data_IF_811125904132
#
_entry.id   IF_811125904132
#
_cell.length_a   1.000
_cell.length_b   1.000
_cell.length_c   1.000
_cell.angle_alpha   90.00
_cell.angle_beta   90.00
_cell.angle_gamma   90.00
#
_symmetry.space_group_name_H-M   'P 1'
#
loop_
_entity.id
_entity.type
_entity.pdbx_description
1 polymer ?
#
# COMPACT_ATOMS: atom_id res chain seq x y z
N UNK A 1 -18.50 3.63 1.12
CA UNK A 1 -18.03 2.65 1.09
C UNK A 1 -16.52 2.95 0.96
N UNK A 2 -15.93 3.77 -0.18
CA UNK A 2 -14.60 3.51 -0.49
C UNK A 2 -13.95 4.27 0.38
N UNK A 3 -14.52 5.20 1.11
CA UNK A 3 -13.61 6.63 2.07
C UNK A 3 -14.09 6.07 3.38
N UNK A 4 -14.86 5.27 3.69
CA UNK A 4 -15.46 4.96 5.16
C UNK A 4 -15.42 3.25 5.78
N UNK A 5 -14.86 2.75 4.69
CA UNK A 5 -14.81 0.89 5.07
C UNK A 5 -15.62 0.44 4.84
N UNK A 6 -16.15 -1.02 4.92
CA UNK A 6 -17.23 -1.57 5.10
C UNK A 6 -17.78 -1.37 6.36
N UNK A 7 -17.13 -1.69 7.50
CA UNK A 7 -17.62 -1.10 8.69
C UNK A 7 -17.85 0.05 8.88
N UNK A 8 -17.37 1.16 8.62
CA UNK A 8 -18.21 2.00 9.22
C UNK A 8 -18.89 2.99 7.90
N UNK A 9 -19.32 2.51 6.68
CA UNK A 9 -20.52 2.66 5.99
C UNK A 9 -21.29 1.36 6.33
N UNK A 10 -21.49 1.08 6.93
CA UNK A 10 -22.26 -0.15 7.23
C UNK A 10 -23.22 0.11 8.86
N UNK A 11 -22.57 0.84 9.66
CA UNK A 11 -22.72 1.57 10.78
C UNK A 11 -23.61 3.23 10.45
N UNK A 12 -22.73 3.77 9.27
CA UNK A 12 -23.38 5.04 9.02
C UNK A 12 -24.49 5.28 8.11
N UNK A 13 -24.43 4.55 7.33
CA UNK A 13 -26.00 4.47 6.00
C UNK A 13 -26.57 2.74 6.28
N UNK A 14 -26.02 2.50 6.73
CA UNK A 14 -26.83 0.62 6.85
C UNK A 14 -27.58 0.95 8.53
N UNK A 15 -26.87 1.67 9.19
CA UNK A 15 -27.49 1.44 10.29
C UNK A 15 -27.24 -0.34 10.98
N UNK A 16 -26.41 -0.72 10.65
CA UNK A 16 -26.49 -1.72 11.25
C UNK A 16 -25.78 -1.73 12.08
N UNK A 17 -26.11 -2.29 13.42
CA UNK A 17 -24.93 -2.00 14.80
C UNK A 17 -24.53 -3.71 14.97
N UNK A 18 -25.06 -4.60 14.42
CA UNK A 18 -24.18 -6.02 14.48
C UNK A 18 -22.89 -6.48 13.79
N UNK A 19 -21.64 -5.79 15.17
CA UNK A 19 -20.59 -5.88 14.32
C UNK A 19 -20.57 -7.82 14.71
N UNK A 20 -20.40 -8.88 13.53
CA UNK A 20 -20.05 -9.93 13.97
C UNK A 20 -18.79 -10.28 13.82
N UNK A 21 -18.26 -11.48 14.51
CA UNK A 21 -16.88 -11.93 14.21
C UNK A 21 -16.26 -11.52 13.23
N UNK A 22 -17.14 -11.60 11.79
CA UNK A 22 -16.91 -11.63 10.24
C UNK A 22 -15.71 -10.05 10.47
N UNK A 23 -16.42 -8.77 11.03
CA UNK A 23 -16.15 -7.48 11.25
C UNK A 23 -15.00 -7.27 12.02
N UNK A 24 -14.98 -8.06 13.15
CA UNK A 24 -14.20 -7.81 13.99
C UNK A 24 -12.34 -7.75 13.66
N UNK A 25 -12.27 -8.26 12.39
CA UNK A 25 -11.33 -8.73 11.20
C UNK A 25 -11.10 -7.30 9.89
N UNK A 26 -11.26 -6.73 10.25
CA UNK A 26 -11.29 -5.77 8.59
C UNK A 26 -10.63 -6.18 7.63
N UNK A 27 -9.51 -6.26 7.53
CA UNK A 27 -8.56 -6.64 6.30
C UNK A 27 -8.87 -8.26 6.08
N UNK A 28 -9.22 -8.66 4.91
CA UNK A 28 -9.79 -9.61 4.21
C UNK A 28 -8.70 -9.79 3.25
N UNK A 29 -7.81 -10.94 3.28
CA UNK A 29 -7.27 -11.57 1.94
C UNK A 29 -8.14 -11.95 0.99
N UNK A 30 -9.16 -12.25 1.35
CA UNK A 30 -10.35 -12.38 -0.09
C UNK A 30 -10.51 -11.11 -1.19
N UNK A 31 -9.77 -9.79 -0.43
CA UNK A 31 -9.80 -8.50 -1.21
C UNK A 31 -8.99 -8.30 -1.83
N UNK A 32 -7.75 -8.80 -1.40
CA UNK A 32 -6.76 -9.18 -2.61
C UNK A 32 -6.23 -9.28 -3.68
N UNK A 33 -6.03 -8.65 -4.50
CA UNK A 33 -5.89 -9.35 -5.86
C UNK A 33 -4.22 -10.73 -6.13
N UNK A 34 -4.58 -11.47 -6.39
CA UNK A 34 -3.01 -12.34 -6.43
C UNK A 34 -2.68 -13.00 -7.73
N UNK A 35 -1.69 -12.36 -8.41
CA UNK A 35 -1.09 -12.20 -9.55
C UNK A 35 0.28 -12.39 -9.68
N UNK A 36 0.99 -12.86 -10.52
CA UNK A 36 2.15 -12.70 -11.05
C UNK A 36 2.14 -11.25 -11.37
N UNK A 37 3.53 -10.71 -10.60
CA UNK A 37 4.30 -8.93 -11.06
C UNK A 37 5.22 -8.69 -11.99
N UNK A 38 5.20 -8.20 -13.21
CA UNK A 38 6.10 -8.16 -14.02
C UNK A 38 7.30 -6.75 -12.88
N UNK A 39 8.49 -6.62 -12.76
CA UNK A 39 9.10 -5.62 -12.36
C UNK A 39 8.99 -4.41 -13.18
N UNK A 40 8.50 -4.47 -14.51
CA UNK A 40 8.57 -3.30 -14.81
C UNK A 40 7.53 -2.49 -15.71
N UNK A 41 6.51 -3.30 -15.87
CA UNK A 41 5.18 -3.39 -16.10
C UNK A 41 3.84 -3.83 -15.73
N UNK A 42 2.91 -3.41 -16.20
CA UNK A 42 1.34 -3.91 -15.56
C UNK A 42 0.26 -3.62 -16.79
N UNK A 43 -0.39 -4.58 -16.59
CA UNK A 43 -1.91 -4.18 -17.08
C UNK A 43 -2.78 -2.92 -17.04
N UNK A 44 -3.29 -2.38 -17.90
CA UNK A 44 -3.52 -1.08 -17.92
C UNK A 44 -5.01 -1.15 -16.99
N UNK A 45 -5.51 -2.02 -16.92
CA UNK A 45 -6.39 -2.31 -16.01
C UNK A 45 -6.85 -3.52 -15.70
N UNK A 46 -7.11 -4.25 -14.18
CA UNK A 46 -7.66 -5.52 -13.88
C UNK A 46 -9.11 -5.39 -13.53
N UNK A 47 -9.69 -6.94 -14.04
CA UNK A 47 -11.03 -6.95 -13.64
C UNK A 47 -11.23 -7.78 -12.16
N UNK A 48 -11.65 -8.15 -11.24
CA UNK A 48 -12.14 -8.53 -10.21
C UNK A 48 -13.18 -9.17 -9.94
N UNK A 49 -13.08 -10.45 -9.45
CA UNK A 49 -14.29 -11.16 -9.48
C UNK A 49 -14.47 -12.10 -8.19
N UNK A 50 -15.17 -12.46 -7.64
CA UNK A 50 -15.69 -13.38 -6.34
C UNK A 50 -15.60 -14.76 -6.81
N UNK A 51 -14.69 -15.64 -7.56
CA UNK A 51 -15.29 -16.57 -8.22
C UNK A 51 -14.62 -18.17 -7.64
N UNK A 52 -15.29 -18.90 -7.03
CA UNK A 52 -14.25 -20.14 -7.28
C UNK A 52 -12.96 -20.72 -7.60
N UNK A 53 -13.22 -20.60 -9.02
CA UNK A 53 -12.54 -20.93 -10.20
C UNK A 53 -11.09 -19.77 -10.09
N UNK A 54 -11.66 -19.11 -9.96
CA UNK A 54 -10.28 -18.07 -9.69
C UNK A 54 -9.50 -18.06 -8.30
N UNK A 55 -9.85 -18.98 -7.62
CA UNK A 55 -8.98 -19.43 -6.27
C UNK A 55 -7.43 -19.53 -6.58
N UNK A 56 -6.61 -19.33 -5.49
CA UNK A 56 -5.17 -20.09 -5.62
C UNK A 56 -5.33 -21.54 -4.90
N UNK A 57 -4.64 -22.64 -5.28
CA UNK A 57 -4.49 -23.89 -4.56
C UNK A 57 -3.79 -23.85 -3.44
N UNK A 58 -3.54 -24.78 -2.99
CA UNK A 58 -1.88 -25.03 -1.69
C UNK A 58 -0.83 -24.36 -2.13
N UNK A 59 -0.72 -24.04 -3.82
CA UNK A 59 0.96 -23.96 -4.15
C UNK A 59 1.31 -22.45 -3.44
N UNK A 60 0.31 -21.65 -2.66
CA UNK A 60 0.59 -20.27 -2.48
C UNK A 60 -0.26 -20.92 -0.70
N UNK A 61 0.82 -20.79 0.41
CA UNK A 61 0.53 -20.68 1.50
C UNK A 61 -0.22 -19.42 1.61
N UNK A 62 -1.30 -19.98 2.41
CA UNK A 62 -2.49 -19.07 3.08
C UNK A 62 -2.34 -18.95 4.57
N UNK A 63 -2.12 -18.75 5.67
CA UNK A 63 -2.06 -18.35 7.17
C UNK A 63 -3.08 -17.23 7.44
N UNK A 64 -4.13 -17.12 6.93
CA UNK A 64 -5.40 -16.40 7.04
C UNK A 64 -6.24 -16.88 7.90
N UNK A 65 -7.57 -16.30 7.96
CA UNK A 65 -8.41 -16.99 8.72
C UNK A 65 -8.99 -18.36 7.78
N UNK A 66 -9.99 -19.36 8.96
CA UNK A 66 -10.25 -20.02 8.66
C UNK A 66 -11.45 -19.94 7.41
N UNK A 67 -11.70 -20.36 6.28
CA UNK A 67 -12.51 -19.78 4.80
C UNK A 67 -11.84 -18.89 4.03
N UNK A 68 -10.59 -18.05 4.92
CA UNK A 68 -9.98 -17.22 3.85
C UNK A 68 -8.72 -17.58 2.28
N UNK A 69 -9.36 -16.98 1.58
CA UNK A 69 -8.82 -17.63 0.50
C UNK A 69 -7.91 -16.16 -0.71
N UNK A 70 -7.34 -16.85 -1.74
CA UNK A 70 -6.84 -15.96 -2.15
C UNK A 70 -6.93 -15.97 -3.67
N UNK A 71 -7.38 -14.95 -4.56
CA UNK A 71 -8.39 -14.71 -5.55
C UNK A 71 -7.28 -14.11 -6.93
N UNK A 72 -7.23 -14.82 -8.21
CA UNK A 72 -6.45 -14.26 -9.46
C UNK A 72 -7.57 -13.09 -9.77
N UNK A 73 -7.00 -11.97 -10.78
CA UNK A 73 -8.03 -11.39 -11.43
C UNK A 73 -8.56 -11.76 -12.49
N UNK A 74 -10.00 -11.90 -12.63
CA UNK A 74 -10.81 -12.46 -13.76
C UNK A 74 -10.45 -12.45 -15.24
N UNK A 75 -10.22 -11.00 -15.25
CA UNK A 75 -9.24 -10.53 -16.36
C UNK A 75 -8.21 -9.50 -16.68
N UNK A 76 -7.40 -9.38 -17.09
CA UNK A 76 -6.56 -8.82 -17.21
C UNK A 76 -6.76 -7.82 -18.98
N UNK A 77 -6.93 -6.56 -19.28
CA UNK A 77 -7.19 -5.13 -20.05
C UNK A 77 -6.36 -4.66 -20.40
N UNK A 78 -6.24 -4.11 -21.58
CA UNK A 78 -5.22 -3.36 -21.88
C UNK A 78 -4.10 -3.67 -22.60
N UNK A 79 -3.33 -2.80 -22.67
CA UNK A 79 -1.56 -3.06 -22.73
C UNK A 79 -0.98 -3.53 -21.60
N UNK A 80 -0.01 -3.84 -21.43
CA UNK A 80 1.31 -3.78 -20.30
C UNK A 80 1.83 -2.49 -20.24
N UNK A 81 1.55 -1.92 -19.80
CA UNK A 81 2.70 -0.28 -19.61
C UNK A 81 3.52 -0.66 -18.52
N UNK A 82 4.27 0.62 -18.55
CA UNK A 82 4.95 0.93 -17.42
C UNK A 82 4.71 1.51 -16.19
N UNK A 83 5.00 1.18 -14.82
CA UNK A 83 4.60 1.80 -13.46
C UNK A 83 4.47 3.61 -13.68
N UNK A 84 4.08 3.62 -13.06
CA UNK A 84 3.62 5.82 -12.83
C UNK A 84 5.14 5.71 -12.01
N UNK A 85 5.15 4.76 -10.97
CA UNK A 85 6.41 5.11 -9.88
C UNK A 85 6.60 3.75 -9.35
N UNK A 86 7.52 3.77 -7.80
CA UNK A 86 8.11 2.18 -7.02
C UNK A 86 7.82 3.26 -6.07
N UNK A 87 7.67 2.83 -5.15
CA UNK A 87 8.32 3.12 -3.48
C UNK A 87 8.50 1.79 -2.65
N UNK A 88 9.80 2.49 -2.22
CA UNK A 88 10.03 1.38 -0.92
C UNK A 88 9.45 2.09 0.98
N UNK A 89 8.87 1.32 1.63
CA UNK A 89 8.81 1.87 2.86
C UNK A 89 9.86 0.98 4.01
N UNK A 90 10.09 1.21 4.86
CA UNK A 90 10.85 0.83 5.73
C UNK A 90 10.44 0.75 7.02
N UNK A 91 10.22 -0.17 8.04
CA UNK A 91 10.06 -0.03 9.32
C UNK A 91 10.97 -0.60 10.04
N UNK A 92 11.91 0.42 10.57
CA UNK A 92 13.20 -0.23 10.76
C UNK A 92 13.20 -0.46 12.45
N UNK A 93 13.61 -1.76 12.94
CA UNK A 93 13.98 -2.81 14.13
C UNK A 93 15.19 -1.59 14.44
N UNK A 94 14.89 -2.19 16.19
CA UNK A 94 15.76 -1.16 17.02
C UNK A 94 16.96 -2.46 16.94
N UNK A 95 17.94 -2.38 18.44
CA UNK A 95 18.61 -2.90 18.67
C UNK A 95 17.81 -4.53 19.21
N UNK A 96 17.06 -5.25 18.97
CA UNK A 96 16.16 -6.36 19.63
C UNK A 96 16.37 -7.22 18.47
N UNK A 97 15.44 -8.51 18.68
CA UNK A 97 15.01 -9.43 18.25
C UNK A 97 13.89 -8.96 16.96
N UNK A 98 13.74 -7.77 17.10
CA UNK A 98 12.32 -7.16 16.08
C UNK A 98 13.33 -7.42 14.54
N UNK A 99 12.43 -7.33 13.67
CA UNK A 99 12.85 -7.22 12.32
C UNK A 99 12.98 -5.86 11.83
N UNK A 100 14.02 -5.41 11.00
CA UNK A 100 13.29 -4.32 9.82
C UNK A 100 12.80 -5.06 8.85
N UNK A 101 10.98 -4.29 8.71
CA UNK A 101 10.77 -4.78 7.62
C UNK A 101 10.86 -4.02 6.31
N UNK A 102 10.29 -4.10 5.35
CA UNK A 102 9.85 -3.66 4.45
C UNK A 102 9.00 -3.83 3.16
N UNK A 103 8.38 -2.90 2.18
CA UNK A 103 7.42 -3.23 1.28
C UNK A 103 7.54 -2.37 0.32
N UNK A 104 8.35 -3.22 -1.19
CA UNK A 104 7.71 -2.30 -2.47
C UNK A 104 7.15 -2.25 -2.79
N UNK A 105 6.06 -0.92 -2.94
CA UNK A 105 4.73 -0.63 -4.03
C UNK A 105 5.05 -0.45 -5.09
N UNK A 106 4.45 -0.39 -6.11
CA UNK A 106 4.38 0.10 -7.06
C UNK A 106 3.11 0.46 -7.93
N UNK A 107 2.80 1.90 -8.50
CA UNK A 107 1.88 2.39 -8.96
C UNK A 107 1.56 2.52 -10.27
N UNK A 108 0.18 2.04 -11.03
CA UNK A 108 -0.52 2.34 -12.14
C UNK A 108 -1.65 2.47 -11.99
N UNK A 109 -2.37 3.49 -12.63
CA UNK A 109 -3.80 3.75 -12.74
C UNK A 109 -4.37 3.30 -11.45
N UNK A 110 -3.88 3.99 -10.19
CA UNK A 110 -4.53 3.70 -9.40
C UNK A 110 -4.67 2.15 -8.69
N UNK A 111 -4.05 1.40 -9.20
CA UNK A 111 -3.88 -0.12 -8.72
C UNK A 111 -2.17 0.12 -8.00
N UNK A 112 -2.46 -0.33 -6.75
CA UNK A 112 -0.90 -0.65 -5.98
C UNK A 112 -0.50 -2.23 -5.80
N UNK A 113 0.63 -2.41 -6.59
CA UNK A 113 1.41 -3.76 -6.78
C UNK A 113 2.79 -3.78 -5.83
N UNK A 114 2.55 -5.09 -5.45
CA UNK A 114 3.83 -5.25 -4.45
C UNK A 114 4.62 -6.46 -4.69
N UNK A 115 5.75 -5.53 -5.33
CA UNK A 115 6.63 -7.42 -6.33
C UNK A 115 7.42 -7.67 -5.19
N UNK A 116 7.62 -7.34 -3.97
CA UNK A 116 8.64 -7.17 -2.97
C UNK A 116 8.66 -7.17 -1.60
N UNK A 117 8.70 -7.51 -0.30
CA UNK A 117 8.40 -7.51 0.95
C UNK A 117 8.77 -8.58 1.79
N UNK A 118 9.19 -8.09 2.79
CA UNK A 118 9.48 -9.37 4.02
C UNK A 118 9.99 -8.22 5.00
N UNK A 119 10.75 -8.66 6.33
CA UNK A 119 11.53 -8.66 7.40
C UNK A 119 13.22 -9.20 7.38
N UNK A 120 13.83 -8.27 7.71
CA UNK A 120 15.52 -8.79 8.25
C UNK A 120 15.62 -8.66 9.02
N UNK A 121 16.89 -9.13 9.54
CA UNK A 121 17.21 -9.64 11.40
C UNK A 121 18.64 -8.73 10.90
N UNK A 122 18.61 -7.87 12.26
CA UNK A 122 20.24 -7.34 12.33
C UNK A 122 20.06 -5.72 12.52
N UNK A 123 18.76 -5.39 12.47
CA UNK A 123 18.57 -3.68 12.72
C UNK A 123 19.17 -2.54 11.72
N UNK A 124 20.61 -2.15 12.50
CA UNK A 124 21.18 -0.92 11.80
C UNK A 124 22.57 -1.87 11.37
N UNK A 125 22.60 -3.05 10.85
CA UNK A 125 23.54 -3.60 10.53
C UNK A 125 24.27 -3.22 8.98
N UNK A 126 25.35 -2.89 8.68
CA UNK A 126 25.73 -2.90 7.47
C UNK A 126 25.20 -3.56 6.24
N UNK A 127 24.72 -5.08 6.66
CA UNK A 127 24.51 -5.62 5.56
C UNK A 127 23.05 -5.65 5.48
N UNK A 128 22.08 -5.32 6.50
CA UNK A 128 20.85 -5.06 5.97
C UNK A 128 20.62 -3.48 5.27
N UNK A 129 21.45 -3.09 5.87
CA UNK A 129 21.26 -1.35 5.37
C UNK A 129 21.44 -1.90 3.78
N UNK A 130 22.42 -2.37 3.41
CA UNK A 130 23.27 -2.51 1.78
C UNK A 130 22.40 -3.53 1.41
N UNK A 131 21.44 -4.22 1.93
CA UNK A 131 20.49 -5.69 1.31
C UNK A 131 19.08 -4.61 0.85
N UNK A 132 19.21 -3.45 1.91
CA UNK A 132 17.39 -2.69 1.36
C UNK A 132 18.13 -1.83 0.37
N UNK A 133 19.84 -1.03 0.06
CA UNK A 133 19.40 -0.29 -0.84
C UNK A 133 19.77 -1.13 -2.64
N UNK A 134 20.19 -2.67 -2.07
CA UNK A 134 19.97 -3.26 -3.71
C UNK A 134 18.54 -3.83 -3.99
N UNK A 135 18.02 -4.14 -2.81
CA UNK A 135 16.25 -4.24 -3.06
C UNK A 135 15.96 -3.26 -3.86
N UNK A 136 16.31 -1.45 -3.50
CA UNK A 136 15.66 -0.34 -4.06
C UNK A 136 16.16 0.04 -5.26
N UNK A 137 17.45 -0.47 -5.69
CA UNK A 137 18.14 -0.85 -6.93
C UNK A 137 17.55 -1.62 -7.75
N UNK A 138 17.23 -2.97 -7.53
CA UNK A 138 16.16 -3.92 -8.41
C UNK A 138 15.03 -3.34 -8.89
N UNK A 139 14.26 -3.21 -7.61
CA UNK A 139 12.83 -2.58 -7.90
C UNK A 139 13.10 -1.23 -8.92
N UNK A 140 14.22 -0.65 -9.24
CA UNK A 140 14.22 0.99 -9.40
C UNK A 140 13.71 2.10 -8.43
N UNK A 141 13.36 2.20 -7.55
CA UNK A 141 12.36 2.43 -6.16
C UNK A 141 13.01 4.31 -6.84
N UNK A 142 11.47 4.67 -6.77
CA UNK A 142 11.78 6.24 -6.94
C UNK A 142 12.07 7.52 -5.22
N UNK A 143 11.48 6.67 -4.67
CA UNK A 143 11.35 7.14 -2.97
C UNK A 143 11.08 6.27 -1.69
N UNK A 144 12.03 6.49 -0.59
CA UNK A 144 11.98 5.35 0.03
C UNK A 144 11.08 6.26 1.19
N UNK A 145 10.32 5.52 2.04
CA UNK A 145 9.66 6.41 3.48
C UNK A 145 10.03 5.29 4.55
N UNK A 146 10.93 5.85 5.17
CA UNK A 146 11.44 5.43 6.97
C UNK A 146 10.43 5.79 7.92
N UNK A 147 10.15 4.94 8.67
CA UNK A 147 9.59 5.27 9.68
C UNK A 147 10.01 5.72 11.01
N UNK A 148 10.37 7.07 11.46
CA UNK A 148 11.20 7.44 12.33
C UNK A 148 10.94 7.80 13.55
N UNK A 149 9.90 7.20 13.99
CA UNK A 149 9.49 6.72 15.61
C UNK A 149 10.38 6.05 16.59
N UNK A 150 11.35 5.14 16.33
CA UNK A 150 12.22 5.18 16.70
C UNK A 150 14.07 5.47 16.87
N UNK A 151 14.74 6.52 17.76
CA UNK A 151 16.08 6.72 17.02
C UNK A 151 16.48 7.76 16.78
N UNK A 152 15.59 8.39 16.35
CA UNK A 152 15.53 10.17 16.18
C UNK A 152 16.56 10.38 14.49
N UNK A 153 16.18 9.70 13.88
CA UNK A 153 17.04 9.65 12.39
C UNK A 153 18.50 8.85 12.59
N UNK A 154 18.80 8.37 13.41
CA UNK A 154 19.76 7.26 13.07
C UNK A 154 19.77 6.21 12.11
N UNK A 155 18.88 5.80 11.70
CA UNK A 155 18.18 5.01 10.75
C UNK A 155 18.59 5.77 9.02
N UNK A 156 17.95 6.83 8.99
CA UNK A 156 18.16 7.51 8.03
C UNK A 156 20.01 7.74 7.83
N UNK A 157 20.24 7.96 8.77
CA UNK A 157 21.28 8.93 8.34
C UNK A 157 22.60 8.17 8.31
N UNK A 158 22.59 5.91 9.22
CA UNK A 158 23.45 5.58 8.61
C UNK A 158 22.90 4.98 7.22
N UNK A 159 21.94 5.00 6.88
CA UNK A 159 21.10 4.69 5.49
C UNK A 159 21.97 5.59 4.07
N UNK A 160 21.52 6.34 4.62
CA UNK A 160 21.51 7.54 3.26
C UNK A 160 22.94 7.48 2.17
N UNK A 161 24.02 7.72 3.27
CA UNK A 161 25.58 7.32 2.59
C UNK A 161 25.66 6.06 1.50
N UNK A 162 24.96 4.44 2.12
CA UNK A 162 24.85 3.38 1.52
C UNK A 162 23.89 3.42 0.57
N UNK A 163 22.95 3.90 0.53
CA UNK A 163 21.63 4.32 -0.85
C UNK A 163 22.22 4.85 -1.72
N UNK A 164 23.20 6.08 -1.85
CA UNK A 164 23.62 6.81 -2.47
C UNK A 164 24.27 6.48 -3.47
N UNK A 165 25.28 5.56 -3.08
CA UNK A 165 26.67 4.89 -3.42
C UNK A 165 25.83 3.40 -4.57
N UNK A 166 24.90 2.71 -3.92
CA UNK A 166 23.98 1.75 -4.87
C UNK A 166 22.74 1.93 -5.66
N UNK A 167 21.81 3.15 -5.38
CA UNK A 167 20.91 3.44 -5.54
C UNK A 167 20.55 4.63 -5.09
N UNK A 168 21.05 5.86 -5.93
CA UNK A 168 20.34 7.21 -5.59
C UNK A 168 18.78 7.63 -5.35
N UNK A 169 18.16 8.07 -4.43
CA UNK A 169 16.46 8.54 -4.60
C UNK A 169 16.19 8.72 -3.39
N UNK A 170 15.15 9.68 -3.62
CA UNK A 170 14.51 10.27 -2.35
C UNK A 170 14.37 9.45 -1.30
N UNK A 171 14.48 10.04 -0.08
CA UNK A 171 14.51 9.57 1.65
C UNK A 171 13.74 10.47 2.34
N UNK A 172 12.28 10.06 2.59
CA UNK A 172 11.29 10.49 3.60
C UNK A 172 11.04 9.69 4.38
N UNK A 173 10.83 10.77 6.32
CA UNK A 173 10.58 10.63 7.27
C UNK A 173 9.41 10.36 7.68
N UNK A 174 8.39 9.25 7.81
CA UNK A 174 6.98 9.55 8.09
C UNK A 174 7.37 9.23 9.90
N UNK A 175 6.90 9.69 10.72
CA UNK A 175 6.20 10.84 11.98
C UNK A 175 4.81 9.71 12.24
N UNK A 176 4.24 9.35 12.95
CA UNK A 176 2.95 8.60 12.73
C UNK A 176 2.52 9.23 14.54
N UNK A 177 1.57 10.24 15.00
CA UNK A 177 1.27 10.12 16.24
C UNK A 177 -0.14 9.68 16.48
N UNK A 178 -0.86 8.69 15.72
CA UNK A 178 -2.18 8.14 15.87
C UNK A 178 -1.81 6.60 16.43
N UNK A 179 -3.15 5.73 16.54
CA UNK A 179 -3.04 4.45 16.91
C UNK A 179 -2.68 3.91 15.81
N UNK A 180 -1.35 2.91 15.73
CA UNK A 180 -1.27 1.92 14.66
C UNK A 180 -1.65 1.55 13.71
N UNK A 181 -2.49 0.60 14.62
CA UNK A 181 -3.84 -0.28 14.64
C UNK A 181 -4.57 0.51 13.42
N UNK A 182 -5.07 1.60 14.12
CA UNK A 182 -6.08 1.66 13.18
C UNK A 182 -6.01 2.75 11.68
N UNK A 183 -4.39 3.09 12.08
CA UNK A 183 -3.92 3.98 10.28
C UNK A 183 -3.99 2.93 9.72
N UNK A 184 -3.19 2.01 10.08
CA UNK A 184 -3.13 0.75 9.21
C UNK A 184 -4.23 0.09 8.61
N UNK A 185 -5.74 0.24 9.65
CA UNK A 185 -6.86 -0.77 9.03
C UNK A 185 -7.02 0.38 8.09
N UNK A 186 -7.11 1.61 8.40
CA UNK A 186 -8.06 3.05 7.84
C UNK A 186 -7.19 3.74 6.24
N UNK A 187 -6.05 2.78 6.21
CA UNK A 187 -5.00 2.82 4.75
C UNK A 187 -5.28 1.95 3.75
N UNK A 188 -5.70 0.50 4.46
CA UNK A 188 -5.18 -0.57 3.57
C UNK A 188 -6.69 -1.26 3.41
N UNK A 189 -7.69 -0.93 4.39
CA UNK A 189 -9.29 -1.52 4.37
C UNK A 189 -9.72 -0.78 2.76
N UNK A 190 -9.51 0.53 2.55
CA UNK A 190 -10.39 0.94 1.63
C UNK A 190 -10.01 0.30 -0.03
N UNK A 191 -8.22 0.58 0.45
CA UNK A 191 -8.07 0.24 -1.26
C UNK A 191 -8.00 -1.63 -1.00
N UNK A 192 -7.90 -2.51 -0.51
CA UNK A 192 -8.46 -3.81 -0.18
C UNK A 192 -9.81 -3.92 -1.12
N UNK A 193 -10.70 -3.37 -0.14
CA UNK A 193 -11.60 -3.41 -0.57
C UNK A 193 -12.38 -3.07 -1.58
N UNK A 194 -11.89 -2.07 -2.52
CA UNK A 194 -11.60 -1.67 -4.07
C UNK A 194 -10.75 -2.83 -4.86
N UNK A 195 -10.48 -3.81 -4.28
CA UNK A 195 -9.67 -4.43 -4.88
C UNK A 195 -8.51 -3.88 -5.99
N UNK A 196 -7.60 -3.23 -5.82
CA UNK A 196 -6.65 -2.20 -5.59
C UNK A 196 -5.43 -2.88 -5.30
N UNK A 197 -5.13 -3.38 -3.88
CA UNK A 197 -4.26 -3.91 -3.43
C UNK A 197 -3.64 -5.23 -4.32
N UNK A 198 -2.65 -5.19 -5.03
CA UNK A 198 -2.28 -6.28 -6.07
C UNK A 198 -0.58 -6.88 -5.45
N UNK A 199 -1.03 -7.92 -4.87
CA UNK A 199 0.50 -9.24 -4.06
C UNK A 199 0.72 -10.37 -5.66
N UNK A 200 2.19 -9.97 -5.82
CA UNK A 200 2.73 -11.19 -5.79
C UNK A 200 2.75 -12.91 -5.61
N UNK A 201 2.26 -13.77 -5.68
CA UNK A 201 2.49 -14.63 -5.12
C UNK A 201 3.89 -14.91 -4.41
N UNK A 202 4.92 -14.66 -5.44
CA UNK A 202 5.96 -15.01 -4.79
C UNK A 202 6.43 -14.31 -3.58
N UNK A 203 5.66 -13.40 -3.31
CA UNK A 203 6.19 -12.28 -1.85
C UNK A 203 5.09 -12.91 -0.89
N UNK A 204 4.19 -13.82 -0.84
CA UNK A 204 3.24 -14.61 -0.22
C UNK A 204 4.42 -15.80 -0.35
N UNK A 205 4.79 -16.29 -0.70
CA UNK A 205 5.45 -17.69 -0.59
C UNK A 205 7.14 -17.27 0.21
N UNK A 206 7.78 -16.15 -0.04
CA UNK A 206 8.67 -15.62 0.52
C UNK A 206 8.31 -15.01 2.15
N UNK A 207 7.23 -14.59 2.21
CA UNK A 207 6.61 -14.21 3.49
C UNK A 207 6.25 -15.22 4.67
N UNK A 208 5.87 -16.63 3.84
CA UNK A 208 5.65 -17.59 4.76
C UNK A 208 6.97 -18.72 5.06
N UNK A 209 8.02 -18.44 3.68
CA UNK A 209 9.52 -19.24 3.82
C UNK A 209 10.70 -18.55 4.57
N UNK A 210 10.43 -17.43 4.98
CA UNK A 210 11.40 -16.31 5.36
C UNK A 210 10.80 -16.37 7.26
N UNK A 211 9.48 -16.79 7.52
CA UNK A 211 9.10 -16.63 8.72
C UNK A 211 9.44 -18.17 9.01
N UNK A 212 9.89 -19.30 9.13
CA UNK A 212 10.75 -20.87 8.93
C UNK A 212 11.57 -20.08 9.97
N UNK A 213 12.71 -19.37 9.69
CA UNK A 213 13.96 -19.15 10.77
C UNK A 213 13.28 -18.62 12.18
N UNK A 214 12.32 -18.26 12.50
CA UNK A 214 11.34 -18.04 14.25
C UNK A 214 11.27 -19.72 14.30
N UNK A 215 11.36 -19.41 16.08
CA UNK A 215 10.82 -20.84 16.65
C UNK A 215 9.28 -21.30 16.29
N UNK A 216 9.07 -22.17 16.45
CA UNK A 216 7.48 -22.80 15.48
C UNK A 216 6.23 -22.27 16.72
N UNK A 217 6.41 -21.71 18.18
CA UNK A 217 5.72 -21.12 18.46
C UNK A 217 5.24 -19.41 17.95
N UNK A 218 6.11 -18.88 17.23
CA UNK A 218 6.23 -17.43 16.92
C UNK A 218 6.26 -17.17 15.20
N UNK A 219 6.68 -18.61 14.49
CA UNK A 219 6.55 -18.02 13.24
C UNK A 219 5.43 -17.48 12.42
N UNK A 220 3.98 -17.67 12.78
CA UNK A 220 2.95 -17.03 12.31
C UNK A 220 2.98 -15.57 12.40
N UNK A 221 3.68 -15.43 13.69
CA UNK A 221 3.66 -13.28 13.88
C UNK A 221 4.31 -12.83 13.22
N UNK A 222 5.43 -13.65 12.44
CA UNK A 222 6.51 -12.76 11.58
C UNK A 222 6.01 -12.97 10.26
N UNK A 223 5.15 -13.28 10.19
CA UNK A 223 4.30 -13.39 8.42
C UNK A 223 3.05 -11.91 8.38
N UNK A 224 3.41 -11.59 6.88
CA UNK A 224 2.69 -10.72 6.53
C UNK A 224 0.91 -11.27 6.38
N UNK A 225 0.78 -11.62 5.88
CA UNK A 225 -0.71 -12.28 5.75
C UNK A 225 -1.02 -12.82 6.87
N UNK A 226 -0.50 -13.21 8.04
CA UNK A 226 -1.06 -13.40 9.46
C UNK A 226 -1.26 -11.98 10.03
N UNK A 227 -0.55 -11.44 10.05
CA UNK A 227 -0.30 -9.93 10.38
C UNK A 227 -1.88 -9.35 10.24
N UNK A 228 -1.51 -9.24 8.43
CA UNK A 228 -3.14 -8.90 7.74
C UNK A 228 -4.15 -9.33 8.50
N UNK A 229 -4.23 -10.89 8.44
CA UNK A 229 -6.08 -11.31 8.78
C UNK A 229 -6.30 -11.05 10.43
N UNK A 230 -5.49 -11.01 11.07
CA UNK A 230 -5.39 -11.19 12.61
C UNK A 230 -5.46 -9.62 12.72
N UNK A 231 -5.55 -8.58 12.60
CA UNK A 231 -4.91 -6.91 13.01
C UNK A 231 -6.75 -6.58 13.31
N UNK A 232 -6.97 -5.82 14.00
CA UNK A 232 -8.28 -5.57 15.09
C UNK A 232 -7.91 -4.24 15.10
N UNK A 233 -8.93 -3.28 15.47
CA UNK A 233 -8.62 -1.52 15.66
C UNK A 233 -8.69 -1.78 16.76
N UNK A 234 -8.66 -2.84 17.82
CA UNK A 234 -7.39 -2.65 19.18
C UNK A 234 -6.01 -2.56 19.33
N UNK A 235 -5.96 -1.75 20.44
CA UNK A 235 -4.35 -1.48 20.99
C UNK A 235 -4.00 -2.54 20.88
N UNK A 236 -2.47 -2.97 20.75
CA UNK A 236 -1.84 -4.10 20.91
C UNK A 236 -2.76 -5.61 20.49
N UNK A 237 -3.41 -5.62 19.18
CA UNK A 237 -4.34 -6.80 18.82
C UNK A 237 -3.12 -7.84 18.07
N UNK A 238 -2.11 -7.36 17.70
CA UNK A 238 -1.21 -8.46 17.22
C UNK A 238 0.31 -7.76 17.90
N UNK A 239 1.13 -8.55 18.09
CA UNK A 239 2.54 -9.00 19.01
C UNK A 239 3.82 -7.92 17.63
N UNK A 240 3.60 -9.14 16.74
CA UNK A 240 4.67 -8.20 15.74
C UNK A 240 3.80 -7.79 14.49
N UNK A 241 3.48 -6.20 13.79
CA UNK A 241 3.13 -5.99 12.77
C UNK A 241 4.13 -5.28 11.91
N UNK A 242 5.47 -5.30 12.25
CA UNK A 242 6.18 -4.79 10.97
C UNK A 242 5.89 -4.47 9.99
N UNK A 243 5.76 -6.21 9.30
CA UNK A 243 5.85 -6.00 7.86
C UNK A 243 4.31 -5.61 7.71
N UNK A 244 3.63 -5.44 8.19
CA UNK A 244 1.93 -5.18 8.00
C UNK A 244 1.89 -3.52 7.74
N UNK A 245 2.97 -2.92 8.54
CA UNK A 245 2.87 -1.60 8.82
C UNK A 245 3.87 -1.01 8.05
N UNK A 246 5.00 -1.89 7.80
CA UNK A 246 5.84 -1.15 6.45
C UNK A 246 4.77 -1.55 4.72
N UNK A 247 4.41 -2.63 4.66
CA UNK A 247 3.28 -2.14 3.56
C UNK A 247 2.55 -1.05 3.38
N UNK A 248 1.54 -0.88 4.68
CA UNK A 248 0.75 0.01 4.86
C UNK A 248 1.38 1.60 4.88
N UNK A 249 2.22 2.08 4.92
CA UNK A 249 2.83 3.01 4.93
C UNK A 249 3.34 3.34 3.52
N UNK A 250 4.02 2.33 2.57
CA UNK A 250 3.81 2.27 1.32
C UNK A 250 2.91 2.49 0.11
N UNK A 251 1.32 2.07 1.10
CA UNK A 251 0.09 2.08 0.08
C UNK A 251 -0.43 4.04 0.84
N UNK A 252 0.08 4.25 1.70
CA UNK A 252 -0.27 5.52 2.61
C UNK A 252 0.29 6.58 1.75
N UNK A 253 1.63 6.63 1.08
CA UNK A 253 2.39 6.96 0.11
C UNK A 253 1.86 7.63 -1.19
N UNK A 254 1.48 6.40 -1.67
CA UNK A 254 0.40 6.36 -2.83
C UNK A 254 -0.59 6.84 -2.69
N UNK A 255 -1.99 6.67 -1.89
CA UNK A 255 -2.94 7.65 -1.41
C UNK A 255 -3.01 8.66 -0.96
N UNK A 256 -2.18 9.00 -0.67
CA UNK A 256 -1.68 10.72 -0.52
C UNK A 256 -1.53 11.50 -1.78
N UNK A 257 -0.19 10.78 -2.69
CA UNK A 257 -0.01 11.10 -3.91
C UNK A 257 -1.01 11.44 -4.95
N UNK A 258 -2.25 10.53 -5.10
CA UNK A 258 -3.41 10.38 -5.59
C UNK A 258 -4.31 10.98 -5.23
N UNK A 259 -4.12 11.58 -4.06
CA UNK A 259 -5.24 12.81 -3.46
C UNK A 259 -4.83 13.98 -3.79
N UNK A 260 -3.60 14.54 -3.95
CA UNK A 260 -2.84 15.51 -3.78
C UNK A 260 -2.99 15.56 -5.39
N UNK A 261 -2.96 14.60 -6.15
CA UNK A 261 -3.05 14.80 -7.84
C UNK A 261 -4.14 15.12 -8.04
N UNK A 262 -6.00 14.57 -7.39
CA UNK A 262 -7.45 14.62 -7.72
C UNK A 262 -7.62 15.68 -7.20
N UNK A 263 -6.78 16.60 -6.43
CA UNK A 263 -7.18 18.31 -6.12
C UNK A 263 -6.46 19.14 -6.95
N UNK A 264 -5.30 18.94 -7.51
CA UNK A 264 -5.03 19.71 -8.37
C UNK A 264 -5.44 19.78 -9.84
N UNK A 265 -5.81 18.82 -10.01
CA UNK A 265 -6.78 18.69 -11.26
C UNK A 265 -8.22 19.24 -11.29
N UNK A 266 -8.69 19.21 -10.13
CA UNK A 266 -10.05 19.94 -9.50
C UNK A 266 -9.91 21.03 -9.16
N UNK A 267 -8.59 21.77 -8.98
CA UNK A 267 -8.40 23.03 -8.97
C UNK A 267 -8.27 23.63 -10.36
N UNK A 268 -7.26 22.84 -11.30
CA UNK A 268 -7.18 23.44 -12.86
C UNK A 268 -8.27 22.97 -13.52
N UNK A 269 -9.23 22.55 -13.73
CA UNK A 269 -10.17 22.43 -14.22
C UNK A 269 -11.20 23.46 -13.83
N UNK A 270 -11.63 23.58 -12.77
CA UNK A 270 -12.25 24.57 -11.91
C UNK A 270 -11.56 26.09 -12.64
N UNK A 271 -10.36 26.82 -12.74
CA UNK A 271 -9.67 27.77 -13.75
C UNK A 271 -10.37 27.58 -14.62
N UNK A 272 -10.09 26.68 -15.64
CA UNK A 272 -10.15 26.51 -16.48
C UNK A 272 -11.96 27.12 -17.22
N UNK A 273 -12.90 26.74 -16.56
CA UNK A 273 -14.14 26.74 -15.98
C UNK A 273 -14.32 28.24 -16.03
N UNK A 274 -13.83 28.70 -15.05
CA UNK A 274 -13.55 30.54 -14.81
C UNK A 274 -13.19 31.23 -15.83
N UNK A 275 -12.12 30.73 -16.75
CA UNK A 275 -11.73 31.36 -17.73
C UNK A 275 -12.89 31.27 -18.78
N UNK A 276 -13.36 30.05 -18.94
CA UNK A 276 -14.70 30.05 -20.29
C UNK A 276 -15.71 31.04 -20.18
N UNK A 277 -16.30 31.54 -18.59
CA UNK A 277 -17.29 31.79 -18.32
C UNK A 277 -16.61 33.25 -18.62
N UNK A 278 -15.36 33.23 -18.25
CA UNK A 278 -15.15 34.82 -17.70
C UNK A 278 -14.67 35.66 -19.47
N UNK A 279 -14.18 34.47 -20.66
CA UNK A 279 -14.57 34.62 -22.17
C UNK A 279 -15.96 34.69 -22.84
N UNK A 280 -16.87 34.09 -22.53
CA UNK A 280 -17.84 34.05 -23.00
C UNK A 280 -18.90 35.61 -22.28
N UNK A 281 -18.59 35.89 -21.39
CA UNK A 281 -18.78 36.99 -20.68
C UNK A 281 -17.96 38.33 -21.75
N UNK A 282 -17.06 38.33 -21.90
CA UNK A 282 -16.21 38.92 -22.49
C UNK A 282 -16.71 39.19 -23.86
N UNK A 283 -17.10 38.67 -24.49
CA UNK A 283 -17.78 38.21 -26.16
C UNK A 283 -19.35 38.79 -25.88
N UNK A 284 -20.01 38.32 -24.92
CA UNK A 284 -21.05 39.15 -25.05
C UNK A 284 -21.12 40.40 -24.36
N UNK A 285 -20.38 40.76 -23.71
CA UNK A 285 -19.66 42.36 -23.23
C UNK A 285 -19.85 43.47 -24.88
N UNK A 286 -18.17 42.48 -25.81
CA UNK A 286 -18.29 43.28 -27.18
C UNK A 286 -19.35 43.14 -28.05
N UNK A 287 -19.89 42.02 -28.41
CA UNK A 287 -20.79 42.31 -29.18
C UNK A 287 -22.86 42.87 -28.67
N UNK A 288 -22.64 43.96 -27.40
CA UNK A 288 -23.20 44.76 -27.09
C UNK A 288 -22.79 45.98 -27.18
N UNK A 289 -21.66 46.15 -27.51
CA UNK A 289 -20.68 47.41 -27.49
C UNK A 289 -20.96 47.91 -28.94
N UNK A 290 -21.72 46.48 -29.92
CA UNK A 290 -21.52 46.70 -31.72
C UNK A 290 -22.74 47.42 -32.10
N UNK A 291 -24.06 46.89 -30.96
CA UNK A 291 -25.04 47.53 -31.30
C UNK A 291 -25.76 48.92 -30.86
N UNK A 292 -25.13 49.59 -30.53
CA UNK A 292 -25.05 50.75 -30.39
C UNK A 292 -24.37 51.96 -31.27
N UNK A 293 -24.29 51.77 -32.05
CA UNK A 293 -23.86 52.96 -33.37
C UNK A 293 -24.57 53.14 -34.57
#
# INVERSE_FOLDING_TARGET
>A
EASYGRTGFAMQFMLDTRLSDLDRYPLKTSDLVVMSVDPTVAPEKLVWARDPNLEWDSSVPNVGLSGDRFYRPMQTLGDYIPYTGSVMSIDPSGRGKDETAFSVVKMLNGYLYVPDGGGMQGGYGDDTLKALAIKAKEHKVNAIVVESNFGDGMFVELFKPILTKIHPCTVEEARHNTQKERRIIDTLEPVMNQHRLVIDPKVIQKDYESAQRYPNDSQLKYQLIYQLSRLTSQRGAITHDDRLDALSMAVAYWTEQMAQDADRRMGDRKQDLLKEELEKFMDNFSNKATTWV
#
